data_IF_513122420605
#
_entry.id   IF_513122420605
#
_cell.length_a   1.000
_cell.length_b   1.000
_cell.length_c   1.000
_cell.angle_alpha   90.00
_cell.angle_beta   90.00
_cell.angle_gamma   90.00
#
_symmetry.space_group_name_H-M   'P 1'
#
loop_
_entity.id
_entity.type
_entity.pdbx_description
1 polymer ?
#
# COMPACT_ATOMS: atom_id res chain seq x y z
N UNK A 1 15.00 15.13 19.71
CA UNK A 1 14.17 14.81 18.41
C UNK A 1 13.20 14.04 18.77
N UNK A 2 11.95 13.63 18.09
CA UNK A 2 10.51 13.48 18.12
C UNK A 2 10.70 12.24 18.62
N UNK A 3 10.01 11.39 19.16
CA UNK A 3 9.78 10.11 19.10
C UNK A 3 9.15 8.98 18.28
N UNK A 4 9.37 8.27 17.56
CA UNK A 4 8.83 7.28 16.41
C UNK A 4 8.46 6.23 16.60
N UNK A 5 7.14 5.84 16.82
CA UNK A 5 6.84 4.36 16.94
C UNK A 5 6.85 3.52 15.57
N UNK A 6 7.80 2.33 15.66
CA UNK A 6 7.81 2.12 14.54
C UNK A 6 6.88 0.04 14.97
N UNK A 7 6.35 -0.23 13.48
CA UNK A 7 5.04 -1.03 13.85
C UNK A 7 4.94 -2.03 12.98
N UNK A 8 5.89 -3.52 14.16
CA UNK A 8 6.40 -4.13 12.75
C UNK A 8 5.47 -5.44 13.21
N UNK A 9 4.33 -5.81 12.49
CA UNK A 9 3.74 -7.17 12.17
C UNK A 9 4.40 -8.50 11.66
N UNK A 10 4.52 -9.17 12.22
CA UNK A 10 5.08 -10.52 12.71
C UNK A 10 3.58 -11.78 12.18
N UNK A 11 4.04 -12.94 11.26
CA UNK A 11 3.28 -14.32 11.38
C UNK A 11 4.12 -15.17 10.27
N UNK A 12 4.58 -15.84 11.15
CA UNK A 12 5.62 -16.93 10.44
C UNK A 12 6.68 -16.38 9.88
N UNK A 13 7.18 -16.09 10.43
CA UNK A 13 8.40 -14.91 9.37
C UNK A 13 9.86 -15.07 10.33
N UNK A 14 10.30 -16.36 10.40
CA UNK A 14 11.55 -16.76 11.20
C UNK A 14 12.65 -16.76 10.38
N UNK A 15 12.43 -16.89 8.91
CA UNK A 15 13.67 -16.87 7.93
C UNK A 15 13.74 -15.32 7.36
N UNK A 16 13.49 -14.54 7.84
CA UNK A 16 13.43 -12.96 7.77
C UNK A 16 13.76 -11.91 9.15
N UNK A 17 13.00 -12.28 9.62
CA UNK A 17 12.53 -11.38 10.75
C UNK A 17 13.55 -10.78 11.19
N UNK A 18 14.45 -11.65 11.88
CA UNK A 18 16.10 -10.95 12.12
C UNK A 18 16.58 -10.11 11.29
N UNK A 19 16.97 -10.43 10.22
CA UNK A 19 17.51 -9.86 9.76
C UNK A 19 16.64 -7.75 9.27
N UNK A 20 15.37 -7.79 9.48
CA UNK A 20 14.76 -6.63 9.30
C UNK A 20 14.69 -6.10 10.73
N UNK A 21 15.02 -6.95 11.71
CA UNK A 21 14.72 -6.11 13.40
C UNK A 21 16.34 -5.61 12.84
N UNK A 22 17.78 -6.57 12.70
CA UNK A 22 18.48 -5.48 12.60
C UNK A 22 18.85 -4.72 11.72
N UNK A 23 18.03 -4.32 10.80
CA UNK A 23 18.07 -3.49 10.10
C UNK A 23 17.67 -1.97 10.37
N UNK A 24 16.56 -1.94 11.50
CA UNK A 24 15.84 -1.33 11.85
C UNK A 24 16.74 -0.57 12.99
N UNK A 25 17.50 -1.54 14.01
CA UNK A 25 18.38 -1.18 15.09
C UNK A 25 19.34 -0.68 14.81
N UNK A 26 19.69 -0.51 13.37
CA UNK A 26 21.40 -0.35 13.16
C UNK A 26 20.57 0.98 12.02
N UNK A 27 19.38 2.05 12.44
CA UNK A 27 19.57 3.15 11.92
C UNK A 27 20.11 4.27 12.52
N UNK A 28 20.29 5.36 11.31
CA UNK A 28 20.77 6.86 12.16
C UNK A 28 20.44 7.80 12.72
N UNK A 29 19.05 7.19 13.10
CA UNK A 29 18.03 8.08 13.90
C UNK A 29 17.56 7.12 15.45
N UNK A 30 18.09 7.34 16.36
CA UNK A 30 18.15 6.34 17.42
C UNK A 30 16.89 6.76 18.15
N UNK A 31 15.72 7.62 18.24
CA UNK A 31 14.80 7.75 19.13
C UNK A 31 13.87 7.72 18.38
N UNK A 32 13.76 5.66 18.53
CA UNK A 32 12.58 5.21 18.50
C UNK A 32 12.27 4.13 19.93
N UNK A 33 10.81 3.70 19.44
CA UNK A 33 10.58 2.48 19.84
C UNK A 33 10.51 1.42 18.43
N UNK A 34 10.71 -0.02 19.14
CA UNK A 34 10.02 -0.48 17.85
C UNK A 34 8.79 -1.68 18.59
N UNK A 35 7.67 -1.44 18.26
CA UNK A 35 6.32 -1.96 18.83
C UNK A 35 6.26 -3.52 17.75
N UNK A 36 6.34 -4.47 18.22
CA UNK A 36 5.94 -5.88 17.42
C UNK A 36 4.79 -6.41 17.92
N UNK A 37 3.77 -6.70 16.91
CA UNK A 37 2.69 -7.36 17.65
C UNK A 37 2.66 -8.90 16.19
N UNK A 38 2.85 -10.22 17.20
CA UNK A 38 2.98 -11.61 16.25
C UNK A 38 1.78 -12.09 16.79
N UNK A 39 0.92 -12.33 15.46
CA UNK A 39 -0.10 -12.63 14.80
C UNK A 39 -0.57 -14.65 15.31
N UNK A 40 -0.09 -14.95 16.42
CA UNK A 40 0.30 -16.56 16.97
C UNK A 40 1.25 -17.29 15.86
N UNK A 41 2.36 -16.54 15.43
CA UNK A 41 3.77 -17.20 14.44
C UNK A 41 3.35 -19.06 15.39
N UNK A 42 3.59 -20.05 14.48
CA UNK A 42 3.96 -21.88 14.96
C UNK A 42 5.29 -21.72 14.59
N UNK A 43 6.38 -21.25 13.77
CA UNK A 43 7.40 -21.45 13.53
C UNK A 43 8.39 -20.61 14.78
N UNK A 44 9.49 -20.47 14.34
CA UNK A 44 10.61 -20.08 15.49
C UNK A 44 10.42 -18.54 15.71
N UNK A 45 9.72 -17.40 15.26
CA UNK A 45 9.38 -16.56 14.90
C UNK A 45 9.39 -16.15 16.21
N UNK A 46 8.60 -16.12 17.32
CA UNK A 46 8.35 -15.78 18.56
C UNK A 46 9.65 -15.74 19.63
N UNK A 47 10.33 -16.60 19.63
CA UNK A 47 11.30 -16.89 20.31
C UNK A 47 12.49 -15.83 19.81
N UNK A 48 12.29 -15.70 18.49
CA UNK A 48 13.33 -14.95 18.19
C UNK A 48 13.07 -13.44 18.06
N UNK A 49 11.79 -12.95 18.15
CA UNK A 49 11.28 -11.65 19.03
C UNK A 49 11.87 -11.55 20.34
N UNK A 50 11.51 -12.45 21.05
CA UNK A 50 11.84 -12.47 22.75
C UNK A 50 13.59 -12.23 22.76
N UNK A 51 14.16 -13.33 22.05
CA UNK A 51 15.38 -12.93 22.24
C UNK A 51 15.81 -11.33 21.87
N UNK A 52 15.40 -10.80 20.99
CA UNK A 52 15.73 -9.30 20.64
C UNK A 52 14.80 -8.41 22.04
N UNK A 53 13.48 -8.48 22.12
CA UNK A 53 13.16 -7.78 23.14
C UNK A 53 14.35 -7.53 24.58
N UNK A 54 14.68 -8.79 25.14
CA UNK A 54 15.27 -9.05 26.12
C UNK A 54 16.90 -8.12 25.99
N UNK A 55 17.20 -7.88 24.62
CA UNK A 55 18.69 -6.97 24.54
C UNK A 55 18.58 -5.96 23.74
N UNK A 56 17.28 -5.12 23.86
CA UNK A 56 17.17 -3.72 23.32
C UNK A 56 16.10 -3.57 23.84
N UNK A 57 16.06 -2.31 24.71
CA UNK A 57 14.79 -1.49 25.84
C UNK A 57 14.15 -0.78 24.59
N UNK A 58 14.58 -0.78 23.81
CA UNK A 58 13.19 -0.17 22.74
C UNK A 58 12.33 -0.91 22.07
N UNK A 59 12.57 -2.23 22.40
CA UNK A 59 11.94 -3.19 21.35
C UNK A 59 10.74 -3.42 22.70
N UNK A 60 9.26 -4.20 22.25
CA UNK A 60 8.56 -4.11 22.75
C UNK A 60 7.65 -5.32 22.04
N UNK A 61 7.66 -6.57 22.40
CA UNK A 61 6.61 -8.00 21.71
C UNK A 61 5.48 -8.01 22.52
N UNK A 62 4.40 -8.06 21.71
CA UNK A 62 3.07 -8.44 22.24
C UNK A 62 3.04 -9.66 21.18
N UNK A 63 2.64 -10.83 22.02
CA UNK A 63 1.89 -11.96 21.10
C UNK A 63 0.61 -12.53 21.46
N UNK A 64 0.06 -12.72 20.26
CA UNK A 64 -1.36 -13.36 20.42
C UNK A 64 -1.67 -14.77 20.41
N UNK A 65 -3.24 -14.87 21.06
CA UNK A 65 -3.47 -16.25 21.54
C UNK A 65 -3.95 -16.87 20.15
N UNK A 66 -3.68 -16.10 19.00
CA UNK A 66 -4.45 -16.81 17.90
C UNK A 66 -4.86 -15.54 16.17
N UNK A 67 -4.34 -16.24 15.62
CA UNK A 67 -3.78 -15.60 14.77
C UNK A 67 -5.25 -15.03 13.93
N UNK A 68 -5.72 -13.82 13.87
CA UNK A 68 -6.53 -12.70 13.38
C UNK A 68 -6.29 -11.88 12.07
N UNK A 69 -4.85 -12.23 11.53
CA UNK A 69 -4.72 -11.37 10.15
C UNK A 69 -4.31 -10.08 10.23
N UNK A 70 -3.63 -9.93 9.10
CA UNK A 70 -3.14 -8.64 8.83
C UNK A 70 -3.60 -7.08 9.08
N UNK A 71 -4.48 -6.80 9.15
CA UNK A 71 -5.69 -5.81 9.28
C UNK A 71 -5.95 -5.92 10.55
N UNK A 72 -6.15 -7.23 11.99
CA UNK A 72 -6.32 -7.00 12.52
C UNK A 72 -4.89 -6.59 13.79
N UNK A 73 -3.38 -7.31 13.46
CA UNK A 73 -2.80 -7.17 13.96
C UNK A 73 -2.14 -5.63 13.54
N UNK A 74 -2.05 -4.77 12.21
CA UNK A 74 -2.11 -3.52 12.22
C UNK A 74 -2.75 -2.80 13.09
N UNK A 75 -4.12 -3.05 13.52
CA UNK A 75 -4.94 -2.38 14.25
C UNK A 75 -4.41 -2.36 15.74
N UNK A 76 -4.27 -3.07 16.20
CA UNK A 76 -4.01 -3.38 17.38
C UNK A 76 -2.60 -2.68 17.85
N UNK A 77 -1.52 -2.64 16.81
CA UNK A 77 -0.24 -2.00 16.78
C UNK A 77 -0.64 -0.54 16.63
N UNK A 78 -1.24 0.27 15.73
CA UNK A 78 -1.93 1.58 15.86
C UNK A 78 -2.20 2.16 17.37
N UNK A 79 -3.23 1.29 17.76
CA UNK A 79 -3.90 1.63 19.02
C UNK A 79 -3.00 1.23 20.46
N UNK A 80 -1.60 0.80 19.78
CA UNK A 80 -0.61 0.73 21.07
C UNK A 80 0.64 2.28 20.43
N UNK A 81 0.11 3.06 19.76
CA UNK A 81 1.11 3.88 19.71
C UNK A 81 1.08 5.29 20.60
N UNK A 82 1.99 5.47 21.36
CA UNK A 82 2.22 6.22 22.27
C UNK A 82 3.37 7.35 21.78
N UNK A 83 3.95 7.88 20.60
CA UNK A 83 4.91 8.52 20.12
C UNK A 83 4.13 9.57 19.17
N UNK A 84 4.87 10.80 18.98
CA UNK A 84 4.25 11.99 18.07
C UNK A 84 4.03 11.48 16.43
N UNK A 85 4.70 10.27 16.03
CA UNK A 85 4.92 9.91 14.61
C UNK A 85 5.46 8.07 15.09
N UNK A 86 4.47 7.42 13.96
CA UNK A 86 4.79 6.10 13.44
C UNK A 86 4.71 5.78 11.90
N UNK A 87 5.48 4.58 12.26
CA UNK A 87 5.61 4.24 10.92
C UNK A 87 5.58 2.63 11.17
N UNK A 88 5.03 1.82 9.40
CA UNK A 88 4.79 0.53 9.82
C UNK A 88 6.20 -0.12 8.92
N UNK A 89 5.93 -1.48 8.99
CA UNK A 89 6.95 -2.19 8.91
C UNK A 89 6.58 -3.44 8.37
N UNK A 90 6.86 -4.36 7.57
CA UNK A 90 6.62 -5.82 7.46
C UNK A 90 7.97 -6.06 7.94
N UNK A 91 7.66 -7.46 7.90
CA UNK A 91 8.86 -8.92 8.63
C UNK A 91 9.81 -9.10 7.90
N UNK A 92 9.71 -8.47 6.33
CA UNK A 92 10.77 -9.62 5.68
C UNK A 92 11.61 -8.46 4.40
N UNK A 93 11.57 -7.53 4.58
CA UNK A 93 12.63 -6.49 3.98
C UNK A 93 13.90 -6.26 4.87
N UNK A 94 14.63 -5.14 3.87
CA UNK A 94 15.53 -4.78 4.93
C UNK A 94 15.67 -2.76 4.81
N UNK A 95 15.77 -2.32 5.95
CA UNK A 95 15.80 -0.76 5.83
C UNK A 95 17.15 -0.17 5.77
N UNK A 96 17.50 0.71 4.56
CA UNK A 96 18.59 1.33 4.63
C UNK A 96 18.90 1.80 5.60
N UNK A 97 20.04 2.62 6.04
CA UNK A 97 20.26 3.38 7.64
C UNK A 97 19.70 4.17 7.77
N UNK A 98 19.45 5.03 6.66
CA UNK A 98 18.60 6.70 6.60
C UNK A 98 17.62 6.47 6.72
N UNK A 99 16.93 5.55 6.22
CA UNK A 99 15.18 5.47 6.24
C UNK A 99 14.81 6.71 7.06
N UNK A 100 14.46 6.35 8.49
CA UNK A 100 13.92 7.54 9.39
C UNK A 100 14.32 8.07 9.48
N UNK A 101 15.70 9.24 9.20
CA UNK A 101 16.21 10.32 9.06
C UNK A 101 15.47 10.91 7.66
N UNK A 102 15.59 10.29 6.64
CA UNK A 102 15.32 10.80 5.31
C UNK A 102 13.67 10.93 5.79
N UNK A 103 13.08 10.30 5.67
CA UNK A 103 11.70 10.78 6.39
C UNK A 103 11.18 11.54 7.22
N UNK A 104 11.59 11.69 8.51
CA UNK A 104 11.45 12.77 8.68
C UNK A 104 11.81 14.27 8.35
N UNK A 105 13.09 13.92 8.38
CA UNK A 105 13.23 15.69 7.68
C UNK A 105 12.34 15.82 6.78
N UNK A 106 11.89 15.35 5.83
CA UNK A 106 10.96 15.31 4.61
C UNK A 106 10.06 16.23 5.04
N UNK A 107 9.80 15.30 5.81
CA UNK A 107 7.83 15.24 6.36
C UNK A 107 7.96 16.90 7.22
N UNK A 108 9.23 17.49 7.88
CA UNK A 108 8.96 18.18 8.99
C UNK A 108 9.20 19.80 7.84
N UNK A 109 10.48 19.02 6.63
CA UNK A 109 10.42 20.29 5.65
C UNK A 109 9.21 21.07 5.00
N UNK A 110 8.63 20.05 4.90
CA UNK A 110 7.20 20.18 3.50
C UNK A 110 6.14 20.67 4.72
N UNK A 111 6.11 20.16 6.29
CA UNK A 111 4.89 20.71 7.33
C UNK A 111 4.23 19.21 7.02
N UNK A 112 4.36 18.50 6.33
CA UNK A 112 2.93 17.55 5.69
C UNK A 112 2.79 16.67 7.20
N UNK A 113 1.44 15.68 7.14
CA UNK A 113 0.98 14.51 7.82
C UNK A 113 1.68 13.12 7.34
N UNK A 114 2.04 13.18 6.46
CA UNK A 114 2.64 11.74 5.99
C UNK A 114 3.36 12.49 4.86
N UNK A 115 4.21 11.30 5.17
CA UNK A 115 5.84 10.95 3.78
C UNK A 115 6.02 9.40 3.70
N UNK A 116 6.08 9.24 2.25
CA UNK A 116 6.41 8.16 1.62
C UNK A 116 7.88 8.13 0.87
N UNK A 117 7.91 6.86 1.26
CA UNK A 117 9.39 6.82 0.06
C UNK A 117 9.21 5.60 -1.08
N UNK A 118 10.06 5.66 -2.13
CA UNK A 118 10.18 4.58 -2.81
C UNK A 118 11.33 3.54 -2.23
N UNK A 119 11.23 2.41 -3.07
CA UNK A 119 11.55 1.10 -2.47
C UNK A 119 12.46 0.26 -3.69
N UNK A 120 13.42 -0.45 -3.72
CA UNK A 120 14.14 -1.40 -4.36
C UNK A 120 13.40 -2.67 -4.38
N UNK A 121 13.04 -3.12 -5.15
CA UNK A 121 12.77 -4.54 -5.34
C UNK A 121 13.85 -5.91 -5.73
N UNK A 122 14.22 -6.54 -4.07
CA UNK A 122 15.12 -7.60 -4.16
C UNK A 122 14.61 -8.91 -4.22
N UNK A 123 15.60 -10.29 -4.67
CA UNK A 123 15.52 -11.47 -4.45
C UNK A 123 15.47 -11.94 -2.66
N UNK A 124 15.46 -12.98 -2.82
CA UNK A 124 15.67 -13.51 -1.47
C UNK A 124 16.74 -13.39 -1.08
N UNK A 125 17.79 -13.35 -1.74
CA UNK A 125 19.35 -12.76 -1.26
C UNK A 125 19.90 -11.82 -1.15
N UNK A 126 18.90 -10.49 -1.39
CA UNK A 126 18.99 -9.13 -1.74
C UNK A 126 19.90 -8.87 -2.92
N UNK A 127 19.57 -9.74 -4.08
CA UNK A 127 20.26 -9.17 -5.19
C UNK A 127 18.72 -8.39 -5.88
N UNK A 128 19.71 -7.00 -6.49
CA UNK A 128 18.80 -5.99 -6.59
C UNK A 128 17.65 -6.64 -8.48
N UNK A 129 16.75 -6.92 -8.48
CA UNK A 129 15.89 -6.92 -9.53
C UNK A 129 15.02 -5.72 -9.99
N UNK A 130 14.88 -4.50 -9.19
CA UNK A 130 14.34 -3.27 -9.93
C UNK A 130 14.84 -2.11 -8.93
N UNK A 131 15.92 -1.07 -9.49
CA UNK A 131 16.37 0.19 -8.40
C UNK A 131 14.96 0.62 -7.66
N UNK A 132 14.58 0.69 -8.46
CA UNK A 132 13.04 1.44 -7.97
C UNK A 132 11.31 0.76 -8.49
N UNK A 133 11.21 1.05 -7.34
CA UNK A 133 9.11 0.29 -7.43
C UNK A 133 8.68 1.09 -8.47
N UNK A 134 8.49 2.49 -8.15
CA UNK A 134 7.72 3.77 -8.81
C UNK A 134 7.90 3.66 -10.41
N UNK A 135 9.20 3.38 -10.46
CA UNK A 135 9.58 3.22 -12.40
C UNK A 135 9.17 2.26 -12.60
N UNK A 136 9.44 1.00 -12.27
CA UNK A 136 8.85 -0.40 -12.71
C UNK A 136 7.11 -0.68 -12.39
N UNK A 137 6.69 0.03 -11.68
CA UNK A 137 5.22 -0.14 -11.88
C UNK A 137 4.65 0.86 -12.58
N UNK A 138 5.39 2.24 -12.96
CA UNK A 138 5.20 3.43 -14.20
C UNK A 138 4.14 4.64 -13.48
N UNK A 139 4.32 4.45 -11.99
CA UNK A 139 3.75 5.38 -11.22
C UNK A 139 4.58 6.60 -10.64
N UNK A 140 6.28 6.66 -10.75
CA UNK A 140 7.11 7.90 -11.06
C UNK A 140 6.54 9.08 -10.97
N UNK A 141 6.35 9.20 -12.48
CA UNK A 141 5.62 10.32 -13.09
C UNK A 141 4.14 11.00 -12.52
N UNK A 142 3.27 10.25 -12.11
CA UNK A 142 2.22 10.53 -11.36
C UNK A 142 2.26 10.80 -9.79
N UNK A 143 3.25 10.06 -9.25
CA UNK A 143 3.85 10.84 -8.05
C UNK A 143 4.58 11.92 -7.74
N UNK A 144 5.35 12.14 -8.63
CA UNK A 144 5.38 13.63 -9.41
C UNK A 144 4.47 15.32 -8.97
N UNK A 145 3.89 14.64 -10.05
CA UNK A 145 2.90 15.79 -10.63
C UNK A 145 1.68 15.61 -9.70
N UNK A 146 1.17 14.24 -8.80
CA UNK A 146 -0.10 14.49 -8.64
C UNK A 146 -0.25 13.58 -7.15
N UNK A 147 0.75 14.29 -6.22
CA UNK A 147 0.85 13.98 -4.90
C UNK A 147 0.09 14.17 -4.25
N UNK A 148 -1.48 14.02 -4.35
CA UNK A 148 -3.08 14.41 -3.60
C UNK A 148 -3.73 13.77 -3.31
N UNK A 149 -4.89 14.11 -2.24
CA UNK A 149 -5.80 12.96 -2.05
C UNK A 149 -6.58 12.62 -3.65
N UNK A 150 -6.97 13.45 -4.43
CA UNK A 150 -7.64 13.20 -5.60
C UNK A 150 -7.21 11.99 -6.16
N UNK A 151 -6.19 11.65 -6.78
CA UNK A 151 -5.03 11.07 -7.63
C UNK A 151 -4.80 9.81 -6.57
N UNK A 152 -4.39 9.47 -5.21
CA UNK A 152 -4.85 8.57 -3.80
C UNK A 152 -6.15 7.56 -4.07
N UNK A 153 -7.10 8.62 -3.95
CA UNK A 153 -8.26 8.42 -4.26
C UNK A 153 -8.72 7.25 -5.02
N UNK A 154 -8.31 8.01 -6.34
CA UNK A 154 -8.88 6.96 -7.59
C UNK A 154 -7.66 5.73 -7.76
N UNK A 155 -6.48 5.79 -7.11
CA UNK A 155 -5.34 4.53 -7.16
C UNK A 155 -4.42 4.90 -5.91
N UNK A 156 -4.36 3.79 -5.46
CA UNK A 156 -2.87 3.31 -4.47
C UNK A 156 -1.68 3.32 -5.11
N UNK A 157 -0.82 4.66 -4.99
CA UNK A 157 0.42 4.70 -5.08
C UNK A 157 1.51 4.53 -3.67
N UNK A 158 0.75 4.27 -2.93
CA UNK A 158 1.63 4.10 -1.41
C UNK A 158 2.12 2.93 -0.90
N UNK A 159 2.86 2.77 -0.39
CA UNK A 159 3.38 1.25 0.45
C UNK A 159 3.72 1.12 1.62
N UNK A 160 2.76 0.26 2.05
CA UNK A 160 2.80 0.62 3.67
C UNK A 160 3.80 0.90 4.75
N UNK A 161 5.36 -0.07 4.23
CA UNK A 161 6.34 -0.10 5.18
C UNK A 161 7.31 1.05 4.25
N UNK A 162 7.13 1.84 3.78
CA UNK A 162 7.42 2.94 2.99
C UNK A 162 6.62 4.65 4.06
N UNK A 163 5.42 4.45 5.18
CA UNK A 163 5.16 5.51 5.27
C UNK A 163 6.03 5.80 6.65
N UNK A 164 5.78 7.29 7.11
CA UNK A 164 6.53 8.05 7.70
C UNK A 164 4.74 8.66 8.76
N UNK A 165 3.96 9.02 9.83
CA UNK A 165 2.57 9.54 9.66
C UNK A 165 3.03 10.10 11.32
N UNK A 166 2.23 11.16 10.77
CA UNK A 166 1.91 11.65 12.93
C UNK A 166 0.71 11.02 13.04
N UNK A 167 1.13 10.66 14.04
CA UNK A 167 0.47 9.84 15.35
C UNK A 167 -1.25 10.59 15.47
N UNK A 168 -1.43 12.00 15.62
CA UNK A 168 -2.40 12.89 15.76
C UNK A 168 -3.64 12.22 14.78
N UNK A 169 -3.26 11.67 13.56
CA UNK A 169 -4.89 11.00 12.72
C UNK A 169 -5.06 9.74 12.77
N UNK A 170 -4.28 9.09 13.91
CA UNK A 170 -4.71 7.86 14.44
C UNK A 170 -6.19 7.63 14.30
N UNK A 171 -7.05 8.34 15.13
CA UNK A 171 -8.53 8.76 15.58
C UNK A 171 -9.27 8.43 14.58
N UNK A 172 -8.66 8.77 13.16
CA UNK A 172 -9.31 9.30 12.15
C UNK A 172 -9.58 7.93 11.11
N UNK A 173 -8.10 7.43 11.22
CA UNK A 173 -7.12 6.16 11.07
C UNK A 173 -8.29 4.58 11.14
N UNK A 174 -8.56 4.82 12.70
CA UNK A 174 -9.16 3.74 13.47
C UNK A 174 -10.48 4.41 13.55
N UNK A 175 -11.48 2.82 12.99
CA UNK A 175 -11.10 1.51 13.09
C UNK A 175 -10.63 0.80 11.49
N UNK A 176 -9.62 0.11 11.29
CA UNK A 176 -9.37 -0.35 9.84
C UNK A 176 -10.22 -0.39 9.16
N UNK A 177 -10.45 -0.67 7.91
CA UNK A 177 -11.16 -1.27 7.09
C UNK A 177 -10.65 -2.80 6.94
N UNK A 178 -12.11 -3.86 7.21
CA UNK A 178 -11.79 -5.10 7.08
C UNK A 178 -12.18 -5.95 6.16
N UNK A 179 -12.81 -5.26 5.41
CA UNK A 179 -14.43 -6.49 4.09
C UNK A 179 -13.16 -5.68 2.85
N UNK A 180 -11.97 -5.72 2.88
CA UNK A 180 -11.34 -5.18 1.44
C UNK A 180 -10.04 -6.28 1.24
N UNK A 181 -9.68 -6.62 0.34
CA UNK A 181 -8.33 -7.15 0.04
C UNK A 181 -7.68 -6.46 -0.87
N UNK A 182 -8.08 -5.18 -1.12
CA UNK A 182 -7.05 -4.24 -2.14
C UNK A 182 -7.20 -2.84 -0.98
N UNK A 183 -8.22 -2.78 -0.31
CA UNK A 183 -7.69 -1.45 0.56
C UNK A 183 -7.38 -1.68 2.10
N UNK A 184 -5.94 -1.98 2.00
CA UNK A 184 -5.59 -2.37 3.48
C UNK A 184 -4.76 -1.20 3.92
N UNK A 185 -4.35 -1.36 5.60
CA UNK A 185 -4.04 -0.31 6.35
C UNK A 185 -3.09 0.52 5.85
N UNK A 186 -2.49 0.60 5.05
CA UNK A 186 -1.45 1.45 4.57
C UNK A 186 -2.19 2.34 3.22
N UNK A 187 -2.88 1.83 2.24
CA UNK A 187 -4.09 3.06 1.74
C UNK A 187 -4.54 3.46 2.21
N UNK A 188 -4.95 3.12 2.77
CA UNK A 188 -6.33 3.65 4.16
C UNK A 188 -6.08 4.87 4.97
N UNK A 189 -4.12 4.17 5.69
CA UNK A 189 -3.89 5.33 6.08
C UNK A 189 -3.61 6.72 5.72
N UNK A 190 -3.29 6.23 4.13
CA UNK A 190 -2.31 7.49 3.28
C UNK A 190 -3.71 8.28 3.00
N UNK A 191 -4.95 7.88 2.64
CA UNK A 191 -5.93 8.32 2.02
C UNK A 191 -6.51 9.09 2.89
N UNK A 192 -6.84 8.59 4.40
CA UNK A 192 -7.16 9.39 5.65
C UNK A 192 -6.46 10.93 5.88
N UNK A 193 -5.24 10.51 5.70
CA UNK A 193 -4.29 11.85 6.17
C UNK A 193 -4.10 12.15 4.73
N UNK A 194 -4.16 11.99 3.39
CA UNK A 194 -4.83 12.84 2.55
C UNK A 194 -5.38 13.77 2.45
N UNK A 195 -6.77 13.47 2.97
CA UNK A 195 -8.26 14.12 2.95
C UNK A 195 -8.11 15.15 3.88
N UNK A 196 -6.67 15.19 4.75
CA UNK A 196 -6.98 16.50 6.11
C UNK A 196 -5.36 16.83 5.84
N UNK A 197 -4.71 16.67 5.28
CA UNK A 197 -3.57 17.34 5.52
C UNK A 197 -2.32 16.87 4.11
N UNK A 198 -1.80 17.63 3.97
CA UNK A 198 -0.65 16.99 2.90
C UNK A 198 0.00 15.95 2.90
N UNK A 199 0.43 15.58 2.47
CA UNK A 199 1.37 14.15 1.84
C UNK A 199 2.72 14.44 1.37
N UNK A 200 3.53 13.85 1.42
CA UNK A 200 4.96 14.19 0.78
C UNK A 200 5.77 13.00 0.47
N UNK A 201 7.06 12.93 0.10
CA UNK A 201 7.30 11.70 -0.45
C UNK A 201 9.08 12.01 -0.56
N UNK A 202 9.94 10.97 -0.52
CA UNK A 202 11.08 10.84 -1.24
C UNK A 202 11.24 10.07 -1.91
N UNK A 203 11.88 10.62 -3.34
CA UNK A 203 12.44 10.16 -4.35
C UNK A 203 13.24 8.21 -4.12
N UNK A 204 14.32 8.89 -3.49
CA UNK A 204 15.25 7.68 -2.99
C UNK A 204 14.53 6.72 -2.55
N UNK A 205 14.78 5.12 -2.80
CA UNK A 205 14.48 3.70 -2.19
C UNK A 205 15.30 3.74 -0.63
N UNK A 206 14.13 3.97 -0.24
CA UNK A 206 14.96 3.24 1.42
C UNK A 206 14.54 2.27 2.37
N UNK A 207 14.09 1.00 1.02
CA UNK A 207 13.80 -0.18 1.35
C UNK A 207 14.35 -1.27 0.65
N UNK A 208 15.02 -1.82 0.86
CA UNK A 208 15.41 -3.48 0.27
C UNK A 208 13.95 -4.41 0.21
N UNK A 209 13.06 -4.16 -0.76
CA UNK A 209 11.44 -5.08 -0.59
C UNK A 209 11.90 -6.55 -1.49
N UNK A 210 11.67 -7.26 -0.28
CA UNK A 210 12.37 -8.73 -0.64
C UNK A 210 10.87 -9.51 -1.29
N UNK A 211 11.30 -10.21 -2.39
CA UNK A 211 10.46 -10.90 -2.70
C UNK A 211 11.05 -12.29 -2.70
N UNK A 212 9.55 -12.78 -2.42
CA UNK A 212 9.71 -14.71 -1.94
C UNK A 212 8.07 -15.32 -2.12
N UNK A 213 8.16 -16.45 -2.02
CA UNK A 213 6.44 -17.28 -2.37
C UNK A 213 5.79 -16.66 -1.72
N UNK A 214 5.91 -16.43 0.03
CA UNK A 214 5.53 -16.39 0.81
C UNK A 214 5.07 -14.47 0.94
N UNK A 215 5.00 -13.69 0.13
CA UNK A 215 4.61 -12.22 -0.03
C UNK A 215 3.08 -12.32 -0.31
N UNK A 216 2.70 -11.48 0.78
CA UNK A 216 0.95 -11.36 0.44
C UNK A 216 0.86 -10.34 -0.54
N UNK A 217 1.18 -9.30 -0.57
CA UNK A 217 1.95 -8.75 -2.04
C UNK A 217 2.88 -8.66 -2.38
N UNK A 218 3.12 -9.56 -4.18
CA UNK A 218 4.28 -9.55 -4.44
C UNK A 218 4.46 -8.11 -5.65
N UNK A 219 5.66 -8.39 -5.94
CA UNK A 219 5.88 -7.40 -7.44
C UNK A 219 5.43 -7.73 -8.44
N UNK A 220 5.13 -8.87 -8.92
CA UNK A 220 4.42 -9.41 -9.76
C UNK A 220 3.12 -8.88 -9.76
N UNK A 221 2.46 -8.08 -10.83
CA UNK A 221 0.93 -8.14 -11.18
C UNK A 221 0.37 -9.65 -11.84
N UNK A 222 -0.59 -9.41 -10.77
CA UNK A 222 -1.80 -10.37 -10.91
C UNK A 222 -2.14 -10.12 -12.37
N UNK A 223 -2.13 -9.44 -12.82
CA UNK A 223 -2.93 -9.23 -14.21
C UNK A 223 -1.84 -10.00 -15.52
N UNK A 224 -0.27 -10.34 -14.90
CA UNK A 224 0.81 -10.97 -15.80
C UNK A 224 0.51 -12.63 -15.59
N UNK A 225 -0.32 -13.23 -14.33
CA UNK A 225 -0.27 -14.54 -14.44
C UNK A 225 -2.15 -14.83 -15.25
N UNK A 226 -2.71 -13.89 -15.34
CA UNK A 226 -4.13 -14.29 -16.05
C UNK A 226 -4.19 -14.65 -17.29
N UNK A 227 -4.50 -15.99 -17.52
CA UNK A 227 -4.43 -16.50 -19.04
C UNK A 227 -5.54 -16.23 -19.87
N UNK A 228 -6.17 -15.93 -19.21
CA UNK A 228 -7.36 -14.66 -20.13
C UNK A 228 -8.08 -13.89 -20.13
N UNK A 229 -8.72 -12.54 -21.12
CA UNK A 229 -9.19 -11.48 -21.27
C UNK A 229 -10.00 -10.93 -20.23
N UNK A 230 -11.08 -12.20 -20.12
CA UNK A 230 -12.25 -11.93 -19.06
C UNK A 230 -11.91 -12.11 -17.93
N UNK A 231 -10.89 -13.00 -17.09
CA UNK A 231 -10.44 -12.96 -16.01
C UNK A 231 -9.66 -11.54 -15.38
N UNK A 232 -8.84 -10.83 -16.89
CA UNK A 232 -7.89 -9.65 -16.25
C UNK A 232 -8.99 -8.63 -16.35
N UNK A 233 -10.43 -8.43 -17.28
CA UNK A 233 -11.42 -7.53 -17.03
C UNK A 233 -12.07 -7.40 -15.98
N UNK A 234 -12.62 -8.65 -15.50
CA UNK A 234 -13.44 -9.31 -14.20
C UNK A 234 -12.21 -8.64 -13.02
N UNK A 235 -10.72 -9.09 -13.03
CA UNK A 235 -10.14 -8.85 -12.09
C UNK A 235 -9.97 -7.01 -11.89
N UNK A 236 -10.08 -6.10 -12.63
CA UNK A 236 -9.82 -4.82 -12.61
C UNK A 236 -11.41 -3.84 -12.30
N UNK A 237 -12.48 -4.67 -12.96
CA UNK A 237 -13.82 -4.49 -12.51
C UNK A 237 -13.66 -4.29 -10.91
N UNK A 238 -13.69 -5.80 -10.79
CA UNK A 238 -13.91 -6.37 -9.32
C UNK A 238 -13.12 -5.51 -7.88
N UNK A 239 -11.67 -5.22 -8.63
CA UNK A 239 -10.76 -4.25 -7.71
C UNK A 239 -11.22 -2.84 -7.46
N UNK A 240 -12.10 -2.62 -8.33
CA UNK A 240 -12.47 -0.77 -8.14
C UNK A 240 -13.76 -0.66 -7.37
N UNK A 241 -14.68 -1.67 -8.17
CA UNK A 241 -16.33 -1.89 -6.92
C UNK A 241 -15.75 -2.05 -5.37
N UNK A 242 -14.72 -2.96 -4.82
CA UNK A 242 -14.59 -3.36 -3.65
C UNK A 242 -13.86 -2.17 -3.13
N UNK A 243 -13.02 -1.28 -4.34
CA UNK A 243 -12.56 -0.20 -3.67
C UNK A 243 -13.52 1.34 -2.94
N UNK A 244 -14.41 1.59 -4.13
CA UNK A 244 -15.31 2.16 -3.80
C UNK A 244 -16.63 1.63 -2.68
N UNK A 245 -16.79 0.42 -2.89
CA UNK A 245 -17.61 -0.08 -1.53
C UNK A 245 -17.12 0.44 -0.44
N UNK A 246 -16.21 0.14 -0.37
CA UNK A 246 -14.91 0.78 1.78
C UNK A 246 -15.34 1.70 1.37
N UNK A 247 -14.66 2.86 0.06
CA UNK A 247 -15.18 4.25 0.62
C UNK A 247 -16.69 4.49 0.65
N UNK A 248 -17.51 3.96 0.09
CA UNK A 248 -19.35 4.52 0.68
C UNK A 248 -19.33 3.96 1.65
N UNK A 249 -19.04 2.66 2.58
CA UNK A 249 -19.28 2.46 3.89
C UNK A 249 -18.55 3.46 4.91
N UNK A 250 -17.50 4.07 4.66
CA UNK A 250 -16.64 4.82 5.73
C UNK A 250 -16.58 6.69 5.33
N UNK A 251 -17.94 6.58 3.97
CA UNK A 251 -17.67 8.25 3.76
C UNK A 251 -17.51 9.37 4.23
N UNK A 252 -18.29 9.36 5.46
CA UNK A 252 -17.77 10.20 7.06
C UNK A 252 -16.58 10.71 7.19
N UNK A 253 -15.72 9.62 7.14
CA UNK A 253 -14.37 9.93 7.61
C UNK A 253 -13.46 10.62 6.77
N UNK A 254 -13.54 10.37 5.29
CA UNK A 254 -13.57 10.86 4.02
C UNK A 254 -14.27 12.64 3.41
N UNK A 255 -15.03 12.74 4.29
CA UNK A 255 -15.58 14.03 3.91
C UNK A 255 -15.62 15.02 2.96
N UNK A 256 -16.16 14.67 1.60
CA UNK A 256 -16.78 15.91 0.80
C UNK A 256 -18.31 15.12 0.86
N UNK A 257 -19.10 16.51 0.00
CA UNK A 257 -20.00 15.96 -0.40
C UNK A 257 -20.12 15.42 -1.94
N UNK A 258 -19.10 16.30 -2.37
CA UNK A 258 -18.82 15.95 -3.92
C UNK A 258 -18.25 14.62 -4.46
N UNK A 259 -17.35 14.01 -3.19
CA UNK A 259 -17.07 12.98 -3.28
C UNK A 259 -18.25 11.81 -3.06
N UNK A 260 -19.28 11.71 -1.66
CA UNK A 260 -20.05 10.80 -1.69
C UNK A 260 -20.63 10.99 -3.12
N UNK A 261 -21.41 11.88 -3.95
CA UNK A 261 -22.00 12.10 -5.31
C UNK A 261 -21.00 10.97 -6.09
N UNK A 262 -19.90 11.52 -6.44
CA UNK A 262 -18.79 10.86 -6.73
C UNK A 262 -18.54 9.19 -6.59
N UNK A 263 -18.52 8.83 -5.68
CA UNK A 263 -18.39 7.35 -5.64
C UNK A 263 -19.61 6.55 -5.50
N UNK A 264 -20.66 6.94 -5.25
CA UNK A 264 -21.95 6.46 -5.71
C UNK A 264 -22.21 6.19 -7.31
N UNK A 265 -21.83 7.61 -8.42
CA UNK A 265 -21.59 7.30 -9.94
C UNK A 265 -20.42 6.61 -9.86
N UNK A 266 -19.31 6.36 -9.50
CA UNK A 266 -18.41 5.35 -10.20
C UNK A 266 -18.74 3.64 -9.75
N UNK A 267 -19.28 3.90 -8.17
CA UNK A 267 -20.06 2.56 -8.10
C UNK A 267 -20.51 1.84 -9.34
N UNK A 268 -21.84 2.61 -9.85
CA UNK A 268 -22.63 2.43 -10.58
C UNK A 268 -22.27 2.35 -12.22
N UNK A 269 -21.76 3.19 -12.14
CA UNK A 269 -20.32 2.42 -13.22
C UNK A 269 -19.78 1.50 -13.50
N UNK A 270 -18.77 1.04 -12.42
CA UNK A 270 -18.42 -0.37 -12.80
C UNK A 270 -19.09 -1.57 -12.48
N UNK A 271 -20.17 -1.14 -11.52
CA UNK A 271 -21.34 -2.41 -11.78
C UNK A 271 -22.19 -2.97 -13.24
N UNK A 272 -22.39 -1.59 -13.51
CA UNK A 272 -22.87 -1.75 -15.09
C UNK A 272 -21.95 -2.14 -15.92
N UNK A 273 -20.86 -2.59 -15.96
CA UNK A 273 -19.63 -2.65 -16.98
C UNK A 273 -19.60 -4.24 -16.72
N UNK A 274 -19.69 -4.87 -15.54
CA UNK A 274 -19.84 -6.67 -15.57
C UNK A 274 -21.18 -7.04 -16.35
N UNK A 275 -21.87 -6.15 -17.10
CA UNK A 275 -22.73 -6.51 -18.08
C UNK A 275 -22.48 -5.92 -18.88
N UNK A 276 -21.59 -5.66 -19.99
CA UNK A 276 -20.73 -5.24 -21.24
C UNK A 276 -20.48 -6.62 -21.80
N UNK A 277 -20.84 -6.81 -22.91
CA UNK A 277 -20.19 -7.97 -24.05
C UNK A 277 -19.95 -7.47 -25.20
N UNK A 278 -19.79 -6.37 -25.31
CA UNK A 278 -19.06 -5.32 -26.64
C UNK A 278 -18.65 -4.54 -26.73
N UNK A 279 -19.52 -3.41 -26.18
CA UNK A 279 -19.32 -1.73 -26.81
C UNK A 279 -19.92 -1.04 -25.48
N UNK A 280 -19.14 0.39 -24.61
CA UNK A 280 -19.72 0.85 -23.69
C UNK A 280 -19.59 1.93 -23.41
N UNK A 281 -20.10 2.97 -24.45
CA UNK A 281 -19.80 4.55 -24.57
C UNK A 281 -20.56 5.05 -24.16
N UNK A 282 -21.58 4.73 -22.66
CA UNK A 282 -22.34 5.77 -22.27
C UNK A 282 -21.57 6.20 -20.71
N UNK A 283 -21.31 7.43 -20.35
CA UNK A 283 -20.76 7.93 -19.38
C UNK A 283 -18.94 7.53 -19.58
N UNK A 284 -18.61 7.97 -20.72
CA UNK A 284 -17.76 7.79 -21.20
C UNK A 284 -16.86 8.85 -20.00
N UNK A 285 -17.49 10.32 -20.14
CA UNK A 285 -16.89 11.47 -19.37
C UNK A 285 -16.50 11.26 -17.77
N UNK A 286 -17.51 10.31 -17.27
CA UNK A 286 -16.85 9.68 -15.91
C UNK A 286 -15.87 8.85 -15.58
N UNK A 287 -15.60 8.20 -17.06
CA UNK A 287 -14.34 7.12 -17.09
C UNK A 287 -13.08 8.32 -17.35
N UNK A 288 -13.39 9.41 -18.07
CA UNK A 288 -11.94 10.06 -18.47
C UNK A 288 -11.98 11.06 -16.98
N UNK A 289 -13.09 11.33 -16.06
CA UNK A 289 -13.07 11.52 -14.27
C UNK A 289 -12.15 10.86 -13.67
N UNK A 290 -12.22 9.55 -13.85
CA UNK A 290 -11.75 8.36 -12.94
C UNK A 290 -9.95 7.93 -13.12
N UNK A 291 -9.69 8.39 -14.41
CA UNK A 291 -8.44 7.72 -15.06
C UNK A 291 -8.07 9.35 -14.97
N UNK A 292 -8.52 10.53 -14.85
CA UNK A 292 -7.73 12.11 -15.01
C UNK A 292 -6.07 11.96 -14.48
N UNK A 293 -5.80 11.41 -13.18
CA UNK A 293 -4.53 11.02 -13.04
C UNK A 293 -3.64 10.32 -13.60
N UNK A 294 -4.20 9.27 -14.44
CA UNK A 294 -3.41 8.76 -14.78
C UNK A 294 -2.34 8.89 -16.24
N UNK A 295 -1.69 8.35 -16.75
CA UNK A 295 -0.93 8.25 -17.72
C UNK A 295 -1.81 8.11 -19.05
N UNK A 296 -2.16 9.26 -20.18
CA UNK A 296 -2.65 8.76 -21.36
C UNK A 296 -2.81 7.84 -21.77
N UNK A 297 -1.66 7.23 -22.40
CA UNK A 297 -1.76 5.78 -22.72
C UNK A 297 -1.91 4.86 -21.91
N UNK A 298 -2.03 4.75 -20.81
CA UNK A 298 -2.50 3.84 -19.75
C UNK A 298 -4.16 4.38 -19.84
N UNK A 299 -4.93 5.43 -19.33
CA UNK A 299 -6.14 5.93 -19.37
C UNK A 299 -6.40 4.93 -20.78
N UNK A 300 -6.36 5.10 -21.72
CA UNK A 300 -6.68 4.64 -23.15
C UNK A 300 -6.44 3.03 -23.31
N UNK A 301 -5.76 2.51 -22.89
CA UNK A 301 -5.67 0.82 -22.49
C UNK A 301 -6.56 0.65 -22.06
N UNK A 302 -6.86 1.06 -20.45
CA UNK A 302 -8.26 0.69 -19.61
C UNK A 302 -9.52 0.88 -20.17
N UNK A 303 -9.38 2.38 -21.05
CA UNK A 303 -10.79 2.64 -21.23
C UNK A 303 -11.20 1.32 -22.44
N UNK A 304 -10.31 0.82 -23.40
CA UNK A 304 -10.79 -0.23 -24.44
C UNK A 304 -10.81 -1.58 -23.42
N UNK A 305 -9.86 -1.78 -22.35
CA UNK A 305 -9.86 -3.06 -21.32
C UNK A 305 -11.73 -3.44 -21.43
N UNK A 306 -12.06 -2.28 -20.29
CA UNK A 306 -12.88 -2.10 -19.94
C UNK A 306 -14.44 -1.54 -20.61
N UNK A 307 -14.48 -0.69 -21.46
CA UNK A 307 -15.46 -0.47 -22.32
C UNK A 307 -15.52 -0.78 -23.71
N UNK A 308 -14.37 -1.36 -24.24
CA UNK A 308 -14.38 -1.92 -25.70
C UNK A 308 -14.19 -3.56 -25.16
N UNK A 309 -14.95 -4.58 -24.98
CA UNK A 309 -13.88 -5.91 -24.83
C UNK A 309 -13.63 -6.54 -26.02
N UNK A 310 -14.19 -6.68 -26.97
CA UNK A 310 -14.18 -7.08 -28.10
C UNK A 310 -12.22 -6.64 -28.62
N UNK A 311 -12.17 -5.10 -28.99
CA UNK A 311 -10.63 -4.59 -29.16
C UNK A 311 -9.76 -5.09 -27.65
N UNK A 312 -10.03 -5.05 -26.42
CA UNK A 312 -9.48 -5.63 -25.77
C UNK A 312 -9.05 -7.16 -25.40
N UNK A 313 -9.82 -7.65 -25.90
CA UNK A 313 -9.20 -9.37 -26.31
C UNK A 313 -8.54 -9.46 -27.32
N UNK A 314 -8.32 -8.75 -28.51
CA UNK A 314 -7.43 -8.33 -29.73
C UNK A 314 -6.13 -8.69 -29.04
N UNK A 315 -5.97 -6.65 -28.63
CA UNK A 315 -5.09 -6.53 -27.98
C UNK A 315 -4.01 -7.83 -26.94
N UNK A 316 -4.85 -7.93 -26.36
CA UNK A 316 -4.53 -9.42 -25.29
C UNK A 316 -4.01 -10.22 -26.10
N UNK A 317 -4.56 -10.91 -27.56
CA UNK A 317 -3.75 -12.05 -27.81
C UNK A 317 -2.71 -11.72 -28.44
N UNK A 318 -2.90 -10.57 -29.40
CA UNK A 318 -1.08 -10.00 -29.81
C UNK A 318 -0.05 -9.55 -28.82
N UNK A 319 -0.38 -9.08 -27.38
CA UNK A 319 0.53 -8.74 -26.58
C UNK A 319 1.21 -10.71 -25.75
N UNK A 320 -0.10 -11.48 -25.71
CA UNK A 320 0.59 -13.14 -25.75
C UNK A 320 1.42 -13.18 -26.46
N UNK A 321 0.96 -13.25 -27.97
CA UNK A 321 2.26 -13.88 -28.97
C UNK A 321 3.43 -12.97 -29.02
N UNK A 322 3.50 -11.94 -28.48
CA UNK A 322 5.05 -10.93 -28.89
C UNK A 322 5.80 -11.58 -27.39
N UNK A 323 5.10 -11.70 -25.93
CA UNK A 323 5.97 -12.60 -25.05
C UNK A 323 6.44 -14.07 -24.85
N UNK A 324 6.12 -14.60 -26.59
CA UNK A 324 6.37 -16.48 -26.51
C UNK A 324 7.79 -16.07 -27.59
#
# INVERSE_FOLDING_TARGET
MEKIDILLATYNGEKFVKEQIESILNQTYENFNLIISDDASTDNTLNILEEYEKKDTRIKVFKKEKNKGLIDNFEFLLKNVTSDYFMFSDQDDIWKKDKIEKSINKLKEESSGLVYTDLEIVDEKLNVIYPSYWKYKQIYKKIIKYNNFEALYLNNFVTGCTILAKSKYIKDILPLPRNSKFVLHDYWTALIISAKDKISYVEEPTIQYRQHKNNRVGSSRKSDQLENFEDLRNLFIKVKIEHFEVFKENIEKIKTKEISKYTNEALKYFENLKKVKYINLKKWNLFFRLYKYEEFSYTIQNFIILNIPILGKLAFKIKKMIRK
#
